data_IF_257332264114
#
_entry.id   IF_257332264114
#
_cell.length_a   1.000
_cell.length_b   1.000
_cell.length_c   1.000
_cell.angle_alpha   90.00
_cell.angle_beta   90.00
_cell.angle_gamma   90.00
#
_symmetry.space_group_name_H-M   'P 1'
#
loop_
_entity.id
_entity.type
_entity.pdbx_description
1 polymer ?
#
# COMPACT_ATOMS: atom_id res chain seq x y z
N UNK A 1 5.96 -18.37 -26.43
CA UNK A 1 5.48 -16.68 -25.79
C UNK A 1 4.33 -17.11 -25.08
N UNK A 2 4.35 -17.58 -23.43
CA UNK A 2 3.97 -17.66 -22.86
C UNK A 2 2.82 -16.26 -22.34
N UNK A 3 1.52 -16.97 -22.67
CA UNK A 3 0.43 -16.06 -22.10
C UNK A 3 0.42 -15.29 -21.15
N UNK A 4 1.10 -13.82 -20.60
CA UNK A 4 0.70 -12.92 -19.86
C UNK A 4 -1.28 -13.61 -18.80
N UNK A 5 -0.58 -14.18 -17.44
CA UNK A 5 -1.81 -14.37 -17.36
C UNK A 5 -2.66 -13.41 -16.93
N UNK A 6 -3.76 -12.91 -17.55
CA UNK A 6 -4.36 -11.65 -17.72
C UNK A 6 -4.66 -11.00 -16.10
N UNK A 7 -3.77 -9.83 -15.70
CA UNK A 7 -3.96 -9.46 -14.29
C UNK A 7 -5.04 -8.62 -13.93
N UNK A 8 -5.89 -9.05 -13.07
CA UNK A 8 -7.01 -8.20 -12.93
C UNK A 8 -6.40 -6.83 -12.43
N UNK A 9 -7.99 -6.14 -13.06
CA UNK A 9 -7.66 -4.79 -12.51
C UNK A 9 -7.07 -4.40 -10.46
N UNK A 10 -6.61 -3.31 -10.85
CA UNK A 10 -6.41 -3.02 -9.61
C UNK A 10 -7.45 -2.75 -8.85
N UNK A 11 -8.56 -2.36 -9.31
CA UNK A 11 -10.13 -2.27 -8.48
C UNK A 11 -10.89 -3.24 -8.02
N UNK A 12 -10.54 -4.58 -9.03
CA UNK A 12 -10.83 -5.81 -8.59
C UNK A 12 -10.06 -6.53 -7.68
N UNK A 13 -8.58 -6.32 -7.80
CA UNK A 13 -8.07 -7.10 -6.89
C UNK A 13 -8.59 -6.18 -5.36
N UNK A 14 -8.36 -4.84 -4.99
CA UNK A 14 -8.54 -4.00 -3.99
C UNK A 14 -10.19 -4.74 -3.43
N UNK A 15 -11.01 -5.47 -3.93
CA UNK A 15 -12.10 -5.70 -3.72
C UNK A 15 -11.91 -7.20 -3.17
N UNK A 16 -11.12 -8.26 -3.38
CA UNK A 16 -10.36 -8.74 -3.43
C UNK A 16 -9.82 -8.79 -2.07
N UNK A 17 -10.08 -9.59 -0.95
CA UNK A 17 -9.37 -10.06 0.57
C UNK A 17 -9.42 -8.48 1.07
N UNK A 18 -10.00 -7.77 0.98
CA UNK A 18 -10.37 -6.92 1.80
C UNK A 18 -9.77 -6.34 3.22
N UNK A 19 -10.61 -7.17 3.99
CA UNK A 19 -10.48 -7.55 5.37
C UNK A 19 -8.85 -8.10 5.93
N UNK A 20 -8.25 -9.04 4.91
CA UNK A 20 -7.11 -9.29 4.95
C UNK A 20 -6.07 -8.23 5.06
N UNK A 21 -6.26 -7.77 3.60
CA UNK A 21 -5.09 -6.39 3.26
C UNK A 21 -5.38 -5.35 4.80
N UNK A 22 -6.61 -4.86 4.82
CA UNK A 22 -6.75 -3.83 6.12
C UNK A 22 -5.62 -4.53 6.91
N UNK A 23 -6.02 -5.51 7.66
CA UNK A 23 -5.33 -6.25 8.84
C UNK A 23 -3.73 -6.39 8.93
N UNK A 24 -3.41 -6.71 7.49
CA UNK A 24 -1.68 -6.43 7.39
C UNK A 24 -1.65 -4.99 7.54
N UNK A 25 -1.99 -4.46 6.51
CA UNK A 25 -2.03 -2.68 6.98
C UNK A 25 -2.24 -2.35 8.20
N UNK A 26 -2.56 -2.66 9.19
CA UNK A 26 -2.46 -2.70 10.03
C UNK A 26 -1.83 -2.50 11.37
N UNK A 27 -1.11 -3.99 10.80
CA UNK A 27 -0.16 -4.86 11.75
C UNK A 27 1.30 -4.36 11.15
N UNK A 28 1.51 -3.86 9.72
CA UNK A 28 2.29 -3.30 9.12
C UNK A 28 2.29 -1.90 9.77
N UNK A 29 1.48 -0.77 9.64
CA UNK A 29 2.26 0.18 9.97
C UNK A 29 2.02 0.24 11.40
N UNK A 30 1.80 -0.21 12.62
CA UNK A 30 2.12 -0.78 13.51
C UNK A 30 3.53 -0.72 13.50
N UNK A 31 4.35 -1.58 13.20
CA UNK A 31 6.04 -1.51 13.24
C UNK A 31 6.70 -0.31 12.89
N UNK A 32 6.16 0.37 12.17
CA UNK A 32 6.95 1.85 11.59
C UNK A 32 7.14 2.79 12.73
N UNK A 33 8.31 3.17 12.56
CA UNK A 33 8.65 4.17 13.63
C UNK A 33 8.94 5.48 13.41
N UNK A 34 8.29 6.81 14.20
CA UNK A 34 8.31 8.09 13.85
C UNK A 34 9.31 8.32 12.95
N UNK A 35 10.24 9.28 12.20
CA UNK A 35 11.27 9.61 11.79
C UNK A 35 12.33 8.45 10.85
N UNK A 36 10.95 7.71 10.52
CA UNK A 36 11.71 6.29 9.36
C UNK A 36 11.78 6.59 7.91
N UNK A 37 12.56 6.53 7.50
CA UNK A 37 12.04 6.18 5.77
C UNK A 37 11.22 4.78 5.58
N UNK A 38 10.93 4.79 4.93
CA UNK A 38 10.22 3.25 4.38
C UNK A 38 10.03 3.47 2.82
N UNK A 39 9.79 2.36 2.34
CA UNK A 39 9.77 1.65 0.87
C UNK A 39 8.42 1.17 1.01
N UNK A 40 7.39 1.59 0.01
CA UNK A 40 6.24 1.04 -0.20
C UNK A 40 6.20 0.54 -1.55
N UNK A 41 5.97 -0.68 -2.41
CA UNK A 41 5.97 -1.06 -3.91
C UNK A 41 5.09 -0.95 -4.09
N UNK A 42 4.68 -1.31 -5.44
CA UNK A 42 3.08 -1.37 -5.94
C UNK A 42 1.92 -2.61 -5.21
N UNK A 43 0.96 -2.33 -5.55
CA UNK A 43 -0.26 -3.31 -5.23
C UNK A 43 -1.15 -2.69 -3.92
N UNK A 44 -2.39 -3.47 -4.26
CA UNK A 44 -3.90 -3.03 -3.51
C UNK A 44 -3.05 -3.43 -1.89
N UNK A 45 -2.09 -4.37 -1.51
CA UNK A 45 -1.75 -4.86 0.14
C UNK A 45 -1.42 -3.38 0.38
N UNK A 46 -0.27 -3.19 -0.16
CA UNK A 46 0.66 -2.11 0.26
C UNK A 46 0.18 -0.52 0.22
N UNK A 47 -1.44 -0.38 -1.11
CA UNK A 47 -2.13 0.48 -0.73
C UNK A 47 -2.87 0.63 1.00
N UNK A 48 -2.72 -0.62 1.12
CA UNK A 48 -3.98 -0.87 2.91
C UNK A 48 -3.03 -0.84 3.73
N UNK A 49 -1.44 -0.63 3.37
CA UNK A 49 -0.53 -0.21 4.34
C UNK A 49 -0.63 1.38 4.49
N UNK A 50 -0.30 1.81 3.01
CA UNK A 50 -0.85 2.93 3.22
C UNK A 50 -1.50 3.65 3.85
N UNK A 51 -2.75 3.82 3.42
CA UNK A 51 -4.15 3.68 4.13
C UNK A 51 -3.97 4.03 5.86
N UNK A 52 -3.27 2.94 6.31
CA UNK A 52 -2.96 3.36 8.29
C UNK A 52 -1.68 4.29 8.46
N UNK A 53 -0.99 4.73 7.45
CA UNK A 53 0.16 5.05 7.76
C UNK A 53 -0.27 6.96 7.60
N UNK A 54 -1.15 7.27 6.98
CA UNK A 54 -1.89 8.87 6.94
C UNK A 54 -1.65 9.92 8.23
N UNK A 55 -1.62 9.31 9.50
CA UNK A 55 -1.59 9.71 10.66
C UNK A 55 -0.14 10.03 10.90
N UNK A 56 1.13 9.41 10.56
CA UNK A 56 2.24 8.78 11.05
C UNK A 56 2.97 10.52 11.06
N UNK A 57 3.27 11.28 12.24
CA UNK A 57 4.20 12.30 11.76
C UNK A 57 5.68 11.78 11.63
N UNK A 58 5.86 12.83 11.19
CA UNK A 58 7.59 13.03 10.72
C UNK A 58 7.94 11.31 10.02
N UNK A 59 7.55 11.21 8.65
CA UNK A 59 7.56 9.95 7.73
C UNK A 59 8.18 10.03 6.42
N UNK A 60 8.89 9.48 6.26
CA UNK A 60 9.47 9.53 4.63
C UNK A 60 8.89 8.37 4.26
N UNK A 61 8.47 8.51 2.84
CA UNK A 61 8.11 7.36 1.99
C UNK A 61 8.39 7.19 0.40
N UNK A 62 9.12 6.80 0.04
CA UNK A 62 9.60 6.31 -1.13
C UNK A 62 8.72 4.68 -1.99
N UNK A 63 8.45 5.61 -3.25
CA UNK A 63 7.13 4.35 -3.53
C UNK A 63 6.90 5.12 -5.22
N UNK A 64 7.40 3.48 -5.50
CA UNK A 64 6.66 3.19 -7.25
C UNK A 64 5.88 3.45 -7.82
N UNK A 65 4.90 3.64 -7.22
CA UNK A 65 3.34 3.36 -7.50
C UNK A 65 2.72 4.74 -7.39
N UNK A 66 2.05 4.93 -8.18
CA UNK A 66 1.52 6.31 -8.36
C UNK A 66 -0.21 6.24 -7.95
N UNK A 67 -0.43 5.41 -7.94
CA UNK A 67 -1.97 5.13 -6.93
C UNK A 67 -1.33 5.66 -5.30
N UNK A 68 -0.45 4.68 -4.86
CA UNK A 68 0.09 5.03 -3.45
C UNK A 68 0.56 6.48 -3.11
N UNK A 69 1.15 7.16 -4.32
CA UNK A 69 2.04 8.45 -4.27
C UNK A 69 1.08 9.66 -4.16
N UNK A 70 -0.24 9.53 -5.07
CA UNK A 70 -1.32 10.01 -4.86
C UNK A 70 -2.39 9.99 -3.58
N UNK A 71 -2.35 8.88 -3.31
CA UNK A 71 -3.17 8.39 -2.07
C UNK A 71 -2.70 9.05 -0.87
N UNK A 72 -1.41 9.36 -0.90
CA UNK A 72 -0.22 9.93 0.31
C UNK A 72 -0.06 11.61 0.39
N UNK A 73 -0.15 11.84 -0.95
CA UNK A 73 -0.04 13.56 -0.92
C UNK A 73 -1.34 14.82 -0.85
N UNK A 74 -2.87 13.36 -1.04
CA UNK A 74 -3.99 13.96 -0.74
C UNK A 74 -4.52 14.63 0.97
#
# INVERSE_FOLDING_TARGET
PGRVAHEPSHQVKTALAMTQKAAIGKLAASLVQPGSCIYLDAGTTTLAIAQHLIHMESLTVVTNDFVIADYLLD
#
